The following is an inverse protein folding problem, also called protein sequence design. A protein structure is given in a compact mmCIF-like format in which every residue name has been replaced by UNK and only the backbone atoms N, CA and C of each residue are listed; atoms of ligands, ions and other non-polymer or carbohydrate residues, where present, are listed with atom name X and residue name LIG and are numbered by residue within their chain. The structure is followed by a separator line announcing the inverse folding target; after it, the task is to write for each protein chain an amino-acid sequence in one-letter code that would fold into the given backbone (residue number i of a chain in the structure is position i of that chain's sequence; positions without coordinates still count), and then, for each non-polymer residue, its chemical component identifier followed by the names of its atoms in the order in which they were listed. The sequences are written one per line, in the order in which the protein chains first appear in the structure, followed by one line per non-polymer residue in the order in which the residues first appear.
data_IF_579388208389
#
_entry.id   IF_579388208389
#
_cell.length_a   1.000
_cell.length_b   1.000
_cell.length_c   1.000
_cell.angle_alpha   90.00
_cell.angle_beta   90.00
_cell.angle_gamma   90.00
#
_symmetry.space_group_name_H-M   'P 1'
#
loop_
_entity.id
_entity.type
_entity.pdbx_description
1 polymer ?
#
# COMPACT_ATOMS: atom_id res chain seq x y z
N UNK A 1 -5.29 -0.74 -5.53
CA UNK A 1 -6.18 -1.59 -4.53
C UNK A 1 -6.86 -0.70 -3.42
N UNK A 2 -8.16 -1.02 -2.82
CA UNK A 2 -9.14 -0.76 -2.14
C UNK A 2 -8.46 0.09 -0.52
N UNK A 3 -8.06 1.31 -0.63
CA UNK A 3 -8.23 2.00 0.80
C UNK A 3 -8.31 0.99 2.20
N UNK A 4 -7.23 0.36 2.98
CA UNK A 4 -7.67 -0.94 3.91
C UNK A 4 -7.65 0.05 5.06
N UNK A 5 -8.56 -0.47 6.14
CA UNK A 5 -9.23 0.48 7.47
C UNK A 5 -8.74 -1.02 8.24
N UNK A 6 -8.14 -0.83 9.44
CA UNK A 6 -7.83 -1.22 10.37
C UNK A 6 -9.06 -1.53 11.31
N UNK A 7 -9.92 -2.27 11.65
CA UNK A 7 -11.21 -2.13 13.03
C UNK A 7 -10.54 -2.68 14.15
N UNK A 8 -10.28 -1.15 15.02
CA UNK A 8 -9.87 -2.07 16.49
C UNK A 8 -11.41 -1.21 17.23
N UNK A 9 -11.98 -2.57 17.64
CA UNK A 9 -13.04 -2.52 17.82
C UNK A 9 -13.01 -4.03 19.12
N UNK A 10 -13.34 -3.80 20.33
CA UNK A 10 -13.88 -4.80 21.06
C UNK A 10 -14.73 -6.03 20.65
N UNK A 11 -14.01 -7.34 21.62
CA UNK A 11 -14.19 -8.53 20.55
C UNK A 11 -15.50 -9.45 21.65
N UNK A 12 -16.00 -8.46 22.39
CA UNK A 12 -16.94 -9.41 23.36
C UNK A 12 -18.25 -9.58 22.42
N UNK A 13 -18.74 -11.20 22.27
CA UNK A 13 -20.01 -11.44 21.52
C UNK A 13 -20.85 -11.72 22.62
N UNK A 14 -21.66 -11.54 22.05
CA UNK A 14 -22.41 -10.58 20.57
C UNK A 14 -22.47 -9.74 20.15
N UNK A 15 -22.54 -8.48 21.03
CA UNK A 15 -22.47 -7.22 20.39
C UNK A 15 -21.69 -6.11 19.75
N UNK A 16 -20.31 -6.45 20.58
CA UNK A 16 -19.32 -5.57 19.49
C UNK A 16 -18.46 -6.27 18.44
N UNK A 17 -18.94 -7.64 18.14
CA UNK A 17 -18.77 -8.35 17.63
C UNK A 17 -19.61 -7.89 16.07
N UNK A 18 -21.19 -8.04 16.39
CA UNK A 18 -21.91 -7.97 14.89
C UNK A 18 -21.73 -6.29 14.66
N UNK A 19 -21.32 -5.49 15.56
CA UNK A 19 -21.44 -3.70 15.57
C UNK A 19 -20.11 -4.00 14.14
N UNK A 20 -19.03 -4.42 14.56
CA UNK A 20 -17.57 -4.55 13.81
C UNK A 20 -18.28 -4.99 12.52
N UNK A 21 -18.80 -6.24 12.41
CA UNK A 21 -19.23 -6.26 11.04
C UNK A 21 -20.29 -5.46 9.94
N UNK A 22 -20.55 -5.08 11.07
CA UNK A 22 -21.90 -3.64 10.18
C UNK A 22 -21.54 -2.34 9.29
N UNK A 23 -20.00 -2.31 10.77
CA UNK A 23 -18.87 -1.20 10.20
C UNK A 23 -18.25 -1.62 9.13
N UNK A 24 -17.87 -2.38 9.04
CA UNK A 24 -17.12 -3.45 8.13
C UNK A 24 -17.92 -3.28 6.58
N UNK A 25 -18.80 -3.64 6.83
CA UNK A 25 -19.99 -3.70 5.41
C UNK A 25 -20.36 -2.55 5.31
N UNK A 26 -20.61 -1.18 6.17
CA UNK A 26 -20.72 -0.18 5.48
C UNK A 26 -19.93 0.35 5.10
N UNK A 27 -18.53 0.44 5.41
CA UNK A 27 -17.42 1.06 4.58
C UNK A 27 -17.04 0.31 3.41
N UNK A 28 -17.39 -0.97 3.48
CA UNK A 28 -16.97 -1.34 2.18
C UNK A 28 -18.40 -0.92 1.04
N UNK A 29 -19.60 -1.09 0.88
CA UNK A 29 -20.52 -0.53 0.27
C UNK A 29 -20.64 0.41 -0.07
N UNK A 30 -20.11 1.60 0.81
CA UNK A 30 -20.80 3.40 0.68
C UNK A 30 -19.25 3.84 0.27
N UNK A 31 -18.25 3.31 0.69
CA UNK A 31 -16.95 3.85 0.45
C UNK A 31 -15.93 3.02 -0.79
N UNK A 32 -16.34 1.51 -0.52
CA UNK A 32 -15.37 0.90 -1.12
C UNK A 32 -14.05 0.82 -0.49
N UNK A 33 -13.89 1.04 0.66
CA UNK A 33 -12.50 0.64 1.66
C UNK A 33 -13.18 -1.11 1.90
N UNK A 34 -11.67 -1.71 1.76
CA UNK A 34 -11.29 -2.69 2.66
C UNK A 34 -11.51 -2.92 4.10
N UNK A 35 -11.68 -3.39 5.03
CA UNK A 35 -11.54 -3.43 6.07
C UNK A 35 -10.89 -4.82 6.60
N UNK A 36 -10.20 -4.70 7.73
CA UNK A 36 -9.39 -5.80 8.57
C UNK A 36 -10.32 -5.79 10.02
N UNK A 37 -10.64 -6.68 10.10
CA UNK A 37 -11.47 -7.16 11.84
C UNK A 37 -10.51 -7.54 12.53
N UNK A 38 -10.18 -7.07 13.72
CA UNK A 38 -9.53 -7.86 14.76
C UNK A 38 -9.81 -8.82 15.33
N UNK A 39 -10.69 -10.02 14.84
CA UNK A 39 -11.49 -11.12 16.04
C UNK A 39 -10.90 -12.19 15.67
N UNK A 40 -10.58 -12.98 16.96
CA UNK A 40 -9.69 -14.10 17.99
C UNK A 40 -8.51 -14.08 17.66
N UNK A 41 -7.99 -13.76 18.68
CA UNK A 41 -6.29 -13.26 19.36
C UNK A 41 -6.16 -14.63 20.24
N UNK A 42 -5.27 -15.21 20.43
CA UNK A 42 -5.59 -15.78 21.94
C UNK A 42 -3.85 -16.34 21.91
N UNK A 43 -3.00 -15.97 21.32
CA UNK A 43 -1.43 -15.95 21.46
C UNK A 43 -0.45 -15.14 20.99
N UNK A 44 0.72 -15.20 20.80
CA UNK A 44 2.37 -14.43 20.71
C UNK A 44 1.78 -14.17 19.22
N UNK A 45 1.74 -15.44 18.56
CA UNK A 45 1.53 -15.76 16.67
C UNK A 45 1.05 -14.63 16.12
N UNK A 46 -0.55 -14.78 16.76
CA UNK A 46 -1.69 -13.28 16.51
C UNK A 46 -1.54 -12.08 16.60
N UNK A 47 -0.77 -12.06 17.66
CA UNK A 47 0.18 -10.30 18.20
C UNK A 47 0.81 -10.06 16.56
N UNK A 48 1.64 -11.21 16.02
CA UNK A 48 2.44 -10.73 14.73
C UNK A 48 1.80 -10.42 13.82
N UNK A 49 0.22 -11.26 13.38
CA UNK A 49 -0.47 -10.71 12.10
C UNK A 49 -1.18 -9.70 12.53
N UNK A 50 -1.33 -9.17 13.88
CA UNK A 50 -2.48 -7.36 13.99
C UNK A 50 -1.03 -6.68 13.24
N UNK A 51 0.19 -7.17 13.92
CA UNK A 51 1.23 -5.89 13.28
C UNK A 51 1.05 -5.84 12.08
N UNK A 52 1.62 -6.78 11.28
CA UNK A 52 1.21 -6.93 9.95
C UNK A 52 -0.14 -6.57 8.99
N UNK A 53 -1.27 -6.64 9.64
CA UNK A 53 -2.31 -6.19 8.98
C UNK A 53 -2.14 -4.59 9.29
N UNK A 54 -2.38 -3.93 10.40
CA UNK A 54 -1.47 -2.71 11.15
C UNK A 54 -1.23 -1.84 9.96
N UNK A 55 0.11 -2.71 9.73
CA UNK A 55 1.27 -2.03 8.59
C UNK A 55 0.38 -2.06 7.08
N UNK A 56 -0.05 -3.09 6.59
CA UNK A 56 -1.08 -2.82 6.02
C UNK A 56 -2.26 -2.15 5.72
N UNK A 57 -2.53 -1.64 6.82
CA UNK A 57 -4.14 -0.65 6.66
C UNK A 57 -3.70 0.57 5.82
N UNK A 58 -4.37 1.50 5.76
CA UNK A 58 -4.09 3.07 5.69
C UNK A 58 -5.04 4.01 6.32
N UNK A 59 -5.85 3.00 6.96
CA UNK A 59 -7.00 4.08 7.75
C UNK A 59 -6.89 3.04 9.23
N UNK A 60 -7.15 4.09 10.58
CA UNK A 60 -7.37 3.35 11.37
C UNK A 60 -8.90 3.91 11.77
N UNK A 61 -9.56 3.10 12.32
CA UNK A 61 -10.76 2.49 13.35
C UNK A 61 -10.88 2.32 14.74
N UNK A 62 -11.01 2.82 15.33
CA UNK A 62 -11.13 2.36 16.72
C UNK A 62 -12.63 3.08 17.57
N UNK A 63 -13.12 2.19 18.33
CA UNK A 63 -14.66 1.91 18.91
C UNK A 63 -14.33 1.79 19.86
N UNK A 64 -14.24 2.36 21.09
CA UNK A 64 -14.16 1.96 22.30
C UNK A 64 -15.90 1.75 23.23
N UNK A 65 -16.05 0.53 23.16
CA UNK A 65 -17.18 0.17 24.29
C UNK A 65 -17.06 0.35 25.63
N UNK A 66 -17.92 0.90 26.40
CA UNK A 66 -18.55 0.33 27.73
C UNK A 66 -18.50 -0.75 28.46
N UNK A 67 -17.80 -1.57 28.86
CA UNK A 67 -17.90 -2.69 29.51
C UNK A 67 -18.22 -2.48 31.11
N UNK A 68 -19.74 -2.69 31.79
CA UNK A 68 -19.55 -2.28 32.86
C UNK A 68 -19.03 -3.19 33.99
N UNK A 69 -18.21 -3.26 34.34
CA UNK A 69 -17.25 -4.36 34.87
C UNK A 69 -18.15 -4.78 35.88
N UNK A 70 -18.19 -6.22 35.91
CA UNK A 70 -18.41 -7.28 37.10
C UNK A 70 -17.30 -7.55 38.08
N UNK A 71 -17.43 -6.83 39.26
CA UNK A 71 -16.90 -7.31 40.55
C UNK A 71 -17.33 -8.90 40.99
N UNK A 72 -16.61 -9.92 39.78
CA UNK A 72 -16.39 -11.17 40.22
C UNK A 72 -15.67 -11.82 41.60
N UNK A 73 -16.15 -12.39 42.43
CA UNK A 73 -15.05 -12.43 43.92
C UNK A 73 -13.87 -13.06 43.70
N UNK A 74 -13.04 -12.93 44.51
CA UNK A 74 -11.51 -13.60 44.44
C UNK A 74 -10.85 -12.40 43.22
N UNK A 75 -10.91 -11.24 43.36
CA UNK A 75 -9.41 -10.59 42.86
C UNK A 75 -9.50 -10.45 40.64
N UNK A 76 -10.75 -10.68 39.68
CA UNK A 76 -10.49 -10.62 38.99
C UNK A 76 -11.30 -9.14 38.68
N UNK A 77 -10.38 -8.10 38.41
CA UNK A 77 -11.12 -6.97 37.78
C UNK A 77 -11.28 -6.65 36.66
N UNK A 78 -12.35 -6.70 35.85
CA UNK A 78 -13.10 -6.77 34.69
C UNK A 78 -12.83 -5.00 33.82
N UNK A 79 -12.05 -4.33 33.32
CA UNK A 79 -11.34 -3.30 32.65
C UNK A 79 -12.99 -2.84 32.22
N UNK A 80 -13.12 -1.15 32.40
CA UNK A 80 -14.46 -0.68 31.91
C UNK A 80 -14.29 -0.55 30.51
N UNK A 81 -13.35 -0.86 29.52
CA UNK A 81 -12.98 -1.23 28.06
C UNK A 81 -11.89 -2.18 28.03
N UNK A 82 -11.79 -2.68 27.10
CA UNK A 82 -10.87 -3.38 25.97
C UNK A 82 -9.51 -2.96 25.83
N UNK A 83 -8.99 -4.07 26.71
CA UNK A 83 -7.35 -3.55 26.83
C UNK A 83 -6.58 -3.65 25.46
N UNK A 84 -7.22 -5.19 24.67
CA UNK A 84 -6.62 -5.32 23.31
C UNK A 84 -6.51 -4.37 22.42
N UNK A 85 -7.58 -3.48 22.21
CA UNK A 85 -8.45 -2.06 21.49
C UNK A 85 -6.95 -0.77 21.87
N UNK A 86 -7.30 -0.67 23.31
CA UNK A 86 -6.43 0.26 23.41
C UNK A 86 -4.46 0.10 23.21
N UNK A 87 -4.20 -1.64 23.21
CA UNK A 87 -2.97 -1.73 22.76
C UNK A 87 -2.87 -1.77 20.94
N UNK A 88 -4.04 -1.88 20.73
CA UNK A 88 -4.01 -1.88 19.00
C UNK A 88 -4.04 0.05 18.53
N UNK A 89 -4.64 0.67 19.39
CA UNK A 89 -4.64 2.52 19.34
C UNK A 89 -3.05 2.83 19.55
N UNK A 90 -2.65 2.61 20.66
CA UNK A 90 -1.07 2.65 20.43
C UNK A 90 0.13 2.10 19.82
N UNK A 91 -0.39 1.13 19.61
CA UNK A 91 0.20 0.49 18.08
C UNK A 91 0.42 0.70 16.68
N UNK A 92 -1.02 2.08 16.62
CA UNK A 92 -1.24 2.44 15.16
C UNK A 92 -0.68 3.85 15.70
N UNK A 93 -1.31 4.53 16.61
CA UNK A 93 -0.41 5.45 16.92
C UNK A 93 1.49 5.39 16.87
N UNK A 94 2.52 4.69 17.80
CA UNK A 94 3.53 4.03 17.01
C UNK A 94 3.78 4.05 15.67
N UNK A 95 3.35 3.20 14.85
CA UNK A 95 3.35 3.40 12.99
C UNK A 95 2.99 4.42 12.61
N UNK A 96 2.82 5.66 13.14
CA UNK A 96 2.38 6.91 12.48
C UNK A 96 0.96 6.94 11.92
N UNK A 97 0.49 6.46 12.36
CA UNK A 97 -1.45 6.86 11.69
C UNK A 97 -1.65 8.12 11.80
N UNK A 98 -1.46 8.89 10.67
CA UNK A 98 -2.35 10.05 10.72
C UNK A 98 -4.15 10.13 10.40
N UNK A 99 -4.26 8.90 9.86
CA UNK A 99 -5.90 9.07 9.52
C UNK A 99 -6.27 8.48 10.46
N UNK A 100 -6.79 9.00 11.78
CA UNK A 100 -7.38 7.60 12.92
C UNK A 100 -8.83 8.15 13.08
N UNK A 101 -9.90 7.52 12.76
CA UNK A 101 -11.25 7.99 13.51
C UNK A 101 -11.69 7.11 15.11
N UNK A 102 -11.67 7.92 15.75
CA UNK A 102 -11.91 7.29 17.40
C UNK A 102 -13.37 7.46 17.68
N UNK A 103 -14.19 6.64 18.10
CA UNK A 103 -15.32 6.35 18.97
C UNK A 103 -15.28 5.91 20.27
N UNK A 104 -15.70 6.51 21.06
CA UNK A 104 -16.22 6.06 22.40
C UNK A 104 -18.12 6.20 22.85
N UNK A 105 -18.22 5.08 23.34
CA UNK A 105 -19.80 4.50 24.01
C UNK A 105 -19.80 5.12 24.89
N UNK A 106 -20.97 6.36 25.13
CA UNK A 106 -21.47 7.53 25.78
C UNK A 106 -21.54 7.16 27.19
N UNK A 107 -21.13 8.31 28.03
CA UNK A 107 -20.61 7.58 29.57
C UNK A 107 -19.91 6.45 29.85
N UNK A 108 -18.72 6.07 28.83
CA UNK A 108 -17.74 5.57 28.82
C UNK A 108 -16.44 6.01 29.63
N UNK A 109 -15.33 5.77 30.79
CA UNK A 109 -14.98 6.87 31.63
C UNK A 109 -13.56 6.90 30.42
N UNK A 110 -12.97 7.75 30.88
CA UNK A 110 -11.41 7.81 29.32
C UNK A 110 -10.20 7.40 30.33
N UNK A 111 -10.34 6.01 29.42
CA UNK A 111 -9.30 4.99 30.23
C UNK A 111 -8.42 4.55 29.60
N UNK A 112 -7.27 4.21 29.75
CA UNK A 112 -6.43 3.23 29.26
C UNK A 112 -5.67 4.31 28.52
N UNK A 113 -5.07 4.05 26.97
CA UNK A 113 -4.27 4.80 26.44
C UNK A 113 -4.93 6.42 25.94
N UNK A 114 -6.52 6.49 25.45
CA UNK A 114 -7.00 7.56 25.13
C UNK A 114 -7.07 8.45 26.50
N UNK A 115 -7.29 8.24 27.21
CA UNK A 115 -6.48 8.94 28.87
C UNK A 115 -5.42 9.93 28.37
N UNK A 116 -4.56 9.59 27.69
CA UNK A 116 -3.20 9.96 27.70
C UNK A 116 -2.82 10.68 26.05
N UNK A 117 -3.66 10.28 25.06
CA UNK A 117 -3.57 10.54 24.02
C UNK A 117 -3.62 11.88 23.26
N UNK A 118 -4.91 12.48 24.06
CA UNK A 118 -5.43 13.26 23.38
C UNK A 118 -6.42 13.81 22.16
N UNK A 119 -7.01 12.15 22.19
CA UNK A 119 -8.21 11.66 21.11
C UNK A 119 -9.43 12.38 22.02
N UNK A 120 -10.23 13.47 21.16
CA UNK A 120 -11.49 13.57 21.13
C UNK A 120 -12.26 12.42 20.29
N UNK A 121 -12.50 11.37 21.08
CA UNK A 121 -13.32 10.74 19.98
C UNK A 121 -14.71 10.81 20.24
N UNK A 122 -15.42 10.56 19.18
CA UNK A 122 -17.10 11.02 19.24
C UNK A 122 -17.88 10.25 19.78
N UNK A 123 -19.02 10.61 20.53
CA UNK A 123 -19.49 9.62 21.65
C UNK A 123 -20.66 9.69 20.70
N UNK A 124 -21.31 7.75 20.98
CA UNK A 124 -22.27 7.32 20.42
C UNK A 124 -22.76 6.56 21.95
N UNK A 125 -23.97 6.18 21.29
CA UNK A 125 -24.94 5.51 22.90
C UNK A 125 -25.67 4.47 22.27
N UNK A 126 -25.35 4.01 20.78
CA UNK A 126 -26.52 2.66 20.50
C UNK A 126 -25.61 2.44 18.84
N UNK A 127 -25.59 1.03 18.34
CA UNK A 127 -25.41 1.06 16.59
C UNK A 127 -26.00 1.88 15.84
N UNK A 128 -26.99 2.33 16.06
CA UNK A 128 -27.46 3.33 14.48
C UNK A 128 -26.78 4.65 15.03
N UNK A 129 -26.69 5.16 15.89
CA UNK A 129 -25.91 6.28 16.33
C UNK A 129 -24.37 6.00 15.89
N UNK A 130 -23.61 5.47 16.12
CA UNK A 130 -22.39 4.61 15.38
C UNK A 130 -22.55 4.65 13.87
N UNK A 131 -23.07 4.05 13.99
CA UNK A 131 -23.12 4.25 12.14
C UNK A 131 -23.48 5.09 11.36
N UNK A 132 -24.50 5.73 11.75
CA UNK A 132 -24.98 7.08 11.26
C UNK A 132 -23.49 7.67 11.35
N UNK A 133 -22.81 8.47 12.12
CA UNK A 133 -21.73 9.43 12.72
C UNK A 133 -20.85 8.56 11.54
N UNK A 134 -19.90 7.59 11.86
CA UNK A 134 -19.26 6.71 11.25
C UNK A 134 -19.14 7.24 9.29
N UNK A 135 -20.54 7.04 8.86
CA UNK A 135 -20.79 8.02 7.70
C UNK A 135 -20.66 9.18 7.31
N UNK A 136 -20.74 10.04 8.18
CA UNK A 136 -20.93 11.67 8.06
C UNK A 136 -19.10 11.85 8.46
N UNK A 137 -18.49 11.08 9.29
CA UNK A 137 -16.71 11.36 9.85
C UNK A 137 -16.31 10.98 8.46
N UNK A 138 -16.61 9.88 8.21
CA UNK A 138 -15.86 9.26 6.58
C UNK A 138 -15.83 10.26 5.74
N UNK A 139 -16.90 10.98 5.09
CA UNK A 139 -17.20 11.64 4.26
C UNK A 139 -16.51 12.83 4.56
N UNK A 140 -17.04 13.31 5.33
CA UNK A 140 -16.06 14.63 6.00
C UNK A 140 -14.50 14.57 5.71
N UNK A 141 -14.43 13.32 6.69
CA UNK A 141 -12.34 13.66 6.15
C UNK A 141 -12.50 13.23 4.97
N UNK A 142 -13.25 12.43 3.63
CA UNK A 142 -12.76 12.34 2.61
C UNK A 142 -11.96 11.33 2.80
N UNK A 143 -12.23 9.94 3.43
CA UNK A 143 -11.71 8.67 3.66
C UNK A 143 -11.66 8.26 1.79
N UNK A 144 -10.88 8.25 1.17
CA UNK A 144 -10.62 7.60 -0.44
C UNK A 144 -10.57 6.23 -0.38
N UNK A 145 -11.17 5.48 -1.50
CA UNK A 145 -10.28 4.03 -1.56
C UNK A 145 -8.91 3.84 -2.70
N UNK A 146 -8.11 4.72 -3.05
CA UNK A 146 -7.13 4.88 -4.10
C UNK A 146 -6.07 5.35 -3.08
N UNK A 147 -6.44 6.07 -2.02
CA UNK A 147 -4.95 6.57 -0.86
C UNK A 147 -4.18 5.30 -0.31
N UNK A 148 -3.57 5.12 -0.34
CA UNK A 148 -2.34 4.08 0.86
C UNK A 148 -1.40 5.27 1.26
N UNK A 149 -1.36 4.67 2.38
CA UNK A 149 -0.15 5.30 3.27
C UNK A 149 0.93 4.62 3.08
N UNK A 150 1.00 3.32 2.71
CA UNK A 150 2.57 2.94 2.24
C UNK A 150 2.92 3.55 0.67
N UNK A 151 4.01 2.51 0.10
CA UNK A 151 4.50 2.96 -0.56
C UNK A 151 3.79 2.78 -2.34
N UNK A 152 3.92 3.76 -2.50
CA UNK A 152 2.82 4.52 -3.86
C UNK A 152 3.39 5.14 -5.12
N UNK A 153 3.01 4.52 -6.46
CA UNK A 153 3.31 5.13 -7.44
C UNK A 153 2.62 6.86 -7.67
N UNK A 154 3.26 7.80 -8.23
CA UNK A 154 2.53 8.91 -7.56
C UNK A 154 2.91 9.76 -9.52
N UNK A 155 3.97 9.39 -9.89
CA UNK A 155 4.14 10.11 -11.41
C UNK A 155 4.85 8.82 -12.31
N UNK A 156 4.72 8.67 -13.47
CA UNK A 156 5.42 8.36 -14.56
C UNK A 156 6.02 9.21 -16.07
N UNK A 157 7.34 9.09 -16.07
CA UNK A 157 7.81 10.18 -16.82
C UNK A 157 8.58 9.51 -18.22
N UNK A 158 9.21 9.95 -19.10
CA UNK A 158 9.58 10.04 -20.16
C UNK A 158 10.67 10.97 -20.17
N UNK A 159 12.32 10.16 -19.70
CA UNK A 159 13.49 11.18 -20.25
C UNK A 159 13.99 10.15 -20.83
N UNK A 160 15.05 11.94 -21.69
CA UNK A 160 15.93 11.57 -22.99
C UNK A 160 15.55 12.19 -24.39
N UNK A 161 15.99 12.16 -25.26
CA UNK A 161 17.14 11.14 -25.34
C UNK A 161 18.16 11.13 -24.40
N UNK A 162 19.03 10.27 -23.82
CA UNK A 162 20.12 10.25 -22.63
C UNK A 162 21.17 9.16 -23.30
N UNK A 163 22.34 9.72 -23.27
CA UNK A 163 24.06 8.77 -23.42
C UNK A 163 23.60 7.54 -22.40
N UNK A 164 23.92 6.33 -22.83
CA UNK A 164 24.16 5.05 -22.54
C UNK A 164 24.75 4.01 -22.77
N UNK A 165 25.62 3.64 -22.35
CA UNK A 165 26.63 2.36 -22.34
C UNK A 165 26.88 1.52 -21.45
N UNK A 166 27.11 0.20 -21.92
CA UNK A 166 27.21 -0.92 -21.45
C UNK A 166 28.09 -1.57 -21.89
N UNK A 167 28.21 -2.58 -21.50
CA UNK A 167 29.13 -4.02 -22.02
C UNK A 167 28.27 -4.26 -23.21
N UNK A 168 27.10 -3.90 -23.88
CA UNK A 168 26.85 -4.70 -25.31
C UNK A 168 27.18 -3.33 -26.32
N UNK A 169 27.37 -1.87 -26.41
CA UNK A 169 27.59 -1.00 -26.98
C UNK A 169 27.33 0.22 -26.29
N UNK A 170 27.18 1.46 -26.81
CA UNK A 170 26.62 2.48 -26.53
C UNK A 170 25.75 3.32 -28.04
N UNK A 171 24.37 3.49 -26.70
CA UNK A 171 23.22 3.76 -27.61
C UNK A 171 22.66 5.41 -26.93
N UNK A 172 21.86 6.36 -27.74
CA UNK A 172 20.87 7.28 -27.45
C UNK A 172 19.44 6.34 -26.65
N UNK A 173 18.88 6.64 -25.92
CA UNK A 173 17.87 5.92 -25.58
C UNK A 173 16.77 7.01 -24.82
N UNK A 174 15.57 6.32 -24.86
CA UNK A 174 14.80 7.20 -24.14
C UNK A 174 14.24 6.42 -23.05
N UNK A 175 14.10 6.95 -21.80
CA UNK A 175 13.70 5.96 -20.45
C UNK A 175 12.63 6.34 -19.83
N UNK A 176 11.48 5.28 -19.60
CA UNK A 176 10.63 5.50 -18.94
C UNK A 176 11.00 5.50 -17.13
N UNK A 177 10.20 6.63 -16.74
CA UNK A 177 10.94 6.03 -15.09
C UNK A 177 9.61 6.44 -14.00
N UNK A 178 9.58 5.44 -12.78
CA UNK A 178 8.51 5.76 -12.41
C UNK A 178 8.58 6.22 -10.51
N UNK A 179 7.94 7.17 -10.09
CA UNK A 179 7.98 7.73 -9.13
C UNK A 179 7.37 6.72 -8.00
N UNK A 180 8.11 6.12 -7.06
CA UNK A 180 8.00 5.65 -5.58
C UNK A 180 7.53 6.25 -4.45
N UNK A 181 6.47 6.95 -4.10
CA UNK A 181 7.03 7.70 -2.86
C UNK A 181 6.25 6.37 -1.65
N UNK A 182 7.35 7.16 -0.54
CA UNK A 182 7.20 6.57 0.72
C UNK A 182 6.21 7.74 1.78
N UNK A 183 4.95 7.20 1.40
CA UNK A 183 3.71 7.99 2.08
C UNK A 183 3.71 7.65 3.85
N UNK A 184 4.69 6.74 4.15
CA UNK A 184 4.48 6.70 5.99
C UNK A 184 5.61 7.62 6.25
N UNK A 185 4.66 8.58 7.45
CA UNK A 185 5.80 9.22 8.70
C UNK A 185 6.97 8.44 9.51
N UNK A 186 6.38 7.40 9.70
CA UNK A 186 6.98 6.52 10.55
C UNK A 186 8.45 5.84 10.30
N UNK A 187 8.53 5.60 9.41
CA UNK A 187 9.65 4.29 9.01
C UNK A 187 9.75 5.00 7.42
N UNK A 188 11.41 4.84 6.99
CA UNK A 188 12.32 4.39 5.76
C UNK A 188 11.46 3.16 5.26
N UNK A 189 11.67 3.31 3.69
CA UNK A 189 11.68 2.30 3.12
C UNK A 189 13.56 1.89 2.48
N UNK A 190 13.23 0.54 3.49
CA UNK A 190 15.38 0.24 3.57
C UNK A 190 15.01 -0.95 2.11
N UNK A 191 15.59 -1.34 1.75
CA UNK A 191 16.11 -2.11 0.72
C UNK A 191 15.39 -2.39 -0.34
N UNK A 192 14.71 -0.59 -0.97
CA UNK A 192 13.83 -0.92 -2.10
C UNK A 192 14.29 -1.08 -3.45
N UNK A 193 13.75 -2.25 -4.07
CA UNK A 193 14.30 -2.98 -5.02
C UNK A 193 12.93 -2.96 -6.02
N UNK A 194 13.29 -3.01 -7.19
CA UNK A 194 11.99 -3.31 -8.04
C UNK A 194 12.35 -3.99 -9.26
N UNK A 195 11.46 -4.78 -9.71
CA UNK A 195 11.78 -5.99 -10.92
C UNK A 195 10.79 -6.16 -12.12
N UNK A 196 10.80 -6.67 -13.07
CA UNK A 196 9.64 -6.73 -14.27
C UNK A 196 9.41 -8.48 -14.02
N UNK A 197 8.06 -8.45 -13.50
CA UNK A 197 7.04 -9.92 -12.75
C UNK A 197 7.00 -10.49 -14.10
N UNK A 198 6.32 -9.94 -15.14
CA UNK A 198 6.39 -10.62 -15.91
C UNK A 198 5.11 -9.57 -17.54
N UNK A 199 5.18 -10.19 -18.43
CA UNK A 199 4.52 -9.11 -19.49
C UNK A 199 3.66 -9.98 -19.97
N UNK A 200 2.27 -9.09 -20.29
CA UNK A 200 0.89 -10.32 -21.05
C UNK A 200 1.19 -9.29 -22.53
N UNK A 201 1.25 -10.35 -23.15
CA UNK A 201 1.82 -10.16 -24.37
C UNK A 201 -0.08 -9.49 -25.30
N UNK A 202 0.59 -9.12 -26.77
CA UNK A 202 -0.86 -8.64 -27.23
C UNK A 202 -2.17 -10.06 -27.60
N UNK A 203 -1.55 -11.05 -27.23
CA UNK A 203 -2.57 -12.51 -27.61
C UNK A 203 -3.01 -12.84 -25.84
N UNK A 204 -3.01 -11.82 -25.09
CA UNK A 204 -3.25 -11.90 -24.16
C UNK A 204 -2.78 -13.16 -22.77
N UNK A 205 -1.50 -13.70 -23.44
CA UNK A 205 -0.75 -14.64 -22.93
C UNK A 205 0.69 -13.96 -21.85
N UNK A 206 0.50 -14.39 -20.71
CA UNK A 206 1.24 -14.53 -19.73
C UNK A 206 2.77 -14.77 -20.20
N UNK A 207 3.44 -13.76 -20.55
CA UNK A 207 5.21 -14.22 -20.91
C UNK A 207 5.95 -14.21 -19.62
N UNK A 208 6.32 -15.24 -19.13
CA UNK A 208 7.49 -15.05 -17.86
C UNK A 208 8.57 -14.31 -18.28
N UNK A 209 9.27 -13.57 -17.64
CA UNK A 209 10.62 -12.32 -17.55
C UNK A 209 11.50 -13.36 -17.12
N UNK A 210 12.78 -13.84 -18.13
CA UNK A 210 13.73 -14.50 -17.93
C UNK A 210 14.71 -13.43 -17.53
N UNK A 211 14.65 -12.39 -17.14
CA UNK A 211 15.48 -11.11 -16.35
C UNK A 211 14.77 -10.98 -15.04
N UNK A 212 14.88 -11.54 -14.24
CA UNK A 212 14.57 -11.42 -12.80
C UNK A 212 15.16 -10.65 -11.57
N UNK A 213 15.94 -10.07 -12.74
CA UNK A 213 16.69 -9.29 -11.62
C UNK A 213 16.45 -7.67 -11.42
N UNK A 214 17.21 -6.87 -10.43
CA UNK A 214 16.43 -5.75 -10.15
C UNK A 214 16.66 -4.48 -10.78
N UNK A 215 16.04 -3.44 -11.47
CA UNK A 215 15.88 -2.48 -11.83
C UNK A 215 16.43 -1.30 -11.36
N UNK A 216 17.26 -0.43 -12.11
CA UNK A 216 18.19 0.83 -11.94
C UNK A 216 17.31 1.33 -11.31
N UNK A 217 18.04 2.23 -10.14
CA UNK A 217 17.16 3.87 -9.76
C UNK A 217 17.66 4.33 -10.66
N UNK A 218 16.53 5.50 -10.86
CA UNK A 218 17.01 6.59 -11.63
C UNK A 218 17.51 8.42 -10.54
N UNK A 219 17.85 9.37 -11.41
CA UNK A 219 18.25 9.80 -10.92
C UNK A 219 19.04 11.16 -11.23
N UNK A 220 19.48 12.26 -11.56
CA UNK A 220 20.49 13.40 -11.11
C UNK A 220 20.65 13.59 -9.86
N UNK A 221 21.17 13.00 -8.98
CA UNK A 221 21.27 13.05 -7.81
C UNK A 221 22.38 12.01 -6.58
N UNK A 222 22.59 11.41 -7.51
CA UNK A 222 24.28 10.52 -6.38
C UNK A 222 23.77 9.28 -6.06
N UNK A 223 22.28 8.52 -5.63
CA UNK A 223 22.18 7.04 -5.67
C UNK A 223 22.00 6.17 -6.99
N UNK A 224 22.88 6.13 -7.78
CA UNK A 224 23.15 4.96 -9.22
C UNK A 224 22.68 3.73 -7.96
N UNK A 225 21.81 2.91 -8.17
CA UNK A 225 22.36 1.29 -7.92
C UNK A 225 20.88 0.61 -8.37
N UNK A 226 20.80 -0.64 -7.75
CA UNK A 226 19.59 -1.68 -7.96
C UNK A 226 18.60 -1.65 -6.93
N UNK A 227 18.82 -1.46 -5.24
CA UNK A 227 18.53 -0.75 -4.12
C UNK A 227 18.01 0.58 -3.88
N UNK A 228 17.70 0.83 -3.05
CA UNK A 228 17.30 2.49 -2.80
C UNK A 228 16.94 2.17 -1.54
N UNK A 229 16.90 3.19 -0.27
CA UNK A 229 16.41 3.59 1.14
C UNK A 229 15.60 4.74 0.44
N UNK A 230 14.11 4.73 0.79
CA UNK A 230 12.95 6.03 0.72
C UNK A 230 13.24 6.27 1.79
N UNK A 231 12.95 7.53 2.06
CA UNK A 231 13.15 8.23 3.63
C UNK A 231 11.54 8.09 3.77
N UNK A 232 11.40 8.78 5.14
CA UNK A 232 9.56 9.22 5.56
C UNK A 232 9.13 10.79 4.44
N UNK A 233 7.91 10.02 4.14
CA UNK A 233 7.33 11.19 3.43
C UNK A 233 8.04 11.79 2.13
N UNK A 234 9.15 11.40 1.68
CA UNK A 234 10.13 10.94 0.52
C UNK A 234 9.89 9.64 -0.60
N UNK A 235 10.62 10.24 -1.60
CA UNK A 235 10.65 9.49 -3.28
C UNK A 235 11.57 9.10 -3.89
N UNK A 236 11.50 8.26 -4.47
CA UNK A 236 12.54 7.63 -5.50
C UNK A 236 11.80 7.57 -7.10
N UNK A 237 12.88 7.40 -8.03
CA UNK A 237 12.72 7.42 -9.13
C UNK A 237 12.94 5.81 -9.47
N UNK A 238 13.09 5.42 -10.85
CA UNK A 238 12.59 3.40 -11.28
C UNK A 238 13.00 3.90 -12.79
N UNK A 239 13.79 3.42 -12.93
CA UNK A 239 13.77 3.13 -14.22
C UNK A 239 13.02 2.02 -14.88
N UNK A 240 12.13 1.86 -15.23
CA UNK A 240 11.47 0.79 -15.66
C UNK A 240 11.40 -0.12 -16.85
N UNK A 241 11.57 0.59 -18.35
CA UNK A 241 12.17 0.43 -19.60
C UNK A 241 12.88 1.21 -20.11
N UNK A 242 13.82 0.84 -20.94
CA UNK A 242 13.90 2.10 -22.06
C UNK A 242 13.83 1.74 -23.38
N UNK A 243 13.74 2.57 -24.38
CA UNK A 243 13.62 2.11 -25.47
C UNK A 243 14.65 2.50 -26.76
N UNK A 244 15.80 1.75 -27.60
CA UNK A 244 16.78 2.67 -27.79
C UNK A 244 17.12 3.65 -29.25
N UNK A 245 16.91 4.48 -29.23
CA UNK A 245 16.78 5.24 -30.56
C UNK A 245 17.11 4.66 -32.28
N UNK A 246 18.13 4.04 -32.07
CA UNK A 246 18.57 3.18 -33.46
C UNK A 246 18.75 1.74 -33.02
N UNK A 247 18.08 1.22 -32.39
CA UNK A 247 17.67 -0.20 -32.40
C UNK A 247 16.25 -0.43 -31.97
N UNK A 248 16.18 -1.64 -32.02
CA UNK A 248 14.40 -2.21 -31.99
C UNK A 248 14.44 -2.91 -31.02
N UNK A 249 13.35 -2.39 -30.03
CA UNK A 249 12.83 -3.47 -28.71
C UNK A 249 12.98 -2.63 -27.51
N UNK A 250 12.38 -3.05 -26.78
CA UNK A 250 11.89 -2.83 -25.08
C UNK A 250 13.62 -3.25 -24.61
N UNK A 251 14.33 -2.77 -23.62
CA UNK A 251 15.40 -3.34 -23.05
C UNK A 251 15.17 -2.59 -21.73
N UNK A 252 15.65 -3.73 -20.37
CA UNK A 252 15.74 -3.14 -19.05
C UNK A 252 16.95 -2.87 -18.49
N UNK A 253 16.84 -1.82 -17.71
CA UNK A 253 18.25 -1.03 -17.10
C UNK A 253 18.34 -1.90 -15.93
N UNK A 254 18.50 -3.54 -16.03
CA UNK A 254 18.31 -4.38 -14.92
C UNK A 254 19.74 -4.79 -14.10
N UNK A 255 19.93 -5.23 -13.42
CA UNK A 255 21.45 -5.87 -12.58
C UNK A 255 22.00 -6.90 -13.20
N UNK A 256 21.20 -7.79 -14.28
CA UNK A 256 21.74 -8.79 -14.84
C UNK A 256 22.37 -8.26 -16.05
N UNK A 257 23.39 -9.35 -15.75
CA UNK A 257 24.65 -8.41 -17.20
C UNK A 257 24.67 -9.39 -17.91
N UNK A 258 23.81 -9.90 -18.90
CA UNK A 258 23.29 -10.43 -20.23
C UNK A 258 24.03 -9.98 -20.96
N UNK A 259 24.95 -10.84 -22.08
CA UNK A 259 25.71 -10.26 -22.87
C UNK A 259 25.61 -11.14 -24.05
N UNK A 260 25.09 -10.71 -25.27
CA UNK A 260 24.65 -9.41 -25.12
C UNK A 260 23.05 -9.21 -24.40
N UNK A 261 22.63 -7.83 -24.26
CA UNK A 261 21.75 -7.87 -23.84
C UNK A 261 20.80 -7.41 -24.76
N UNK A 262 19.00 -8.68 -24.04
CA UNK A 262 18.40 -8.60 -25.56
C UNK A 262 17.50 -7.54 -24.59
N UNK A 263 16.30 -7.11 -25.76
CA UNK A 263 14.99 -6.57 -25.69
C UNK A 263 14.04 -7.84 -24.54
N UNK A 264 13.02 -7.21 -24.26
CA UNK A 264 11.90 -8.33 -23.18
C UNK A 264 11.00 -7.42 -24.19
N UNK A 265 11.00 -7.09 -25.69
CA UNK A 265 10.14 -6.92 -26.13
C UNK A 265 10.52 -6.89 -27.38
N UNK A 266 10.07 -7.20 -28.67
CA UNK A 266 10.98 -7.00 -29.96
C UNK A 266 9.93 -6.38 -30.93
N UNK A 267 9.14 -6.94 -31.04
CA UNK A 267 7.37 -7.12 -31.75
C UNK A 267 6.35 -5.94 -31.17
N UNK A 268 6.45 -5.12 -32.68
CA UNK A 268 4.82 -3.98 -32.67
C UNK A 268 3.41 -4.67 -31.49
N UNK A 269 2.98 -3.76 -31.05
CA UNK A 269 1.84 -4.19 -30.36
C UNK A 269 1.75 -3.86 -28.80
N UNK A 270 0.41 -4.17 -28.06
CA UNK A 270 -0.30 -3.31 -27.25
C UNK A 270 -0.12 -4.87 -26.14
N UNK A 271 1.53 -4.39 -25.23
CA UNK A 271 1.74 -5.04 -24.20
C UNK A 271 1.34 -4.35 -22.55
N UNK A 272 1.25 -5.39 -21.36
CA UNK A 272 0.79 -4.72 -20.47
C UNK A 272 2.25 -5.58 -19.22
N UNK A 273 2.89 -4.71 -18.97
CA UNK A 273 4.57 -4.66 -18.06
C UNK A 273 4.07 -4.86 -16.77
N UNK A 274 3.97 -5.65 -16.23
CA UNK A 274 3.90 -6.02 -14.43
C UNK A 274 4.68 -6.01 -13.87
N UNK A 275 5.06 -5.09 -12.34
CA UNK A 275 6.07 -4.85 -11.89
C UNK A 275 5.53 -4.66 -10.64
N UNK A 276 6.79 -5.22 -9.79
CA UNK A 276 7.01 -5.66 -8.45
C UNK A 276 8.09 -4.74 -7.44
N UNK A 277 7.62 -3.94 -6.62
CA UNK A 277 8.41 -2.98 -5.43
C UNK A 277 8.33 -3.72 -4.45
N UNK A 278 9.15 -4.23 -3.57
CA UNK A 278 9.56 -4.51 -2.12
C UNK A 278 10.30 -3.46 -1.96
N UNK A 279 10.23 -3.67 -0.29
CA UNK A 279 10.69 -3.24 1.01
C UNK A 279 10.60 -3.43 2.29
N UNK A 280 11.39 -3.40 2.83
CA UNK A 280 11.19 -3.97 4.61
C UNK A 280 10.38 -3.43 5.41
N UNK A 281 9.26 -4.11 5.52
CA UNK A 281 8.22 -3.44 6.55
C UNK A 281 7.01 -2.55 5.65
N UNK A 282 7.11 -2.83 4.41
CA UNK A 282 6.15 -2.35 3.22
C UNK A 282 5.36 -3.32 2.77
N UNK A 283 4.40 -3.62 2.35
CA UNK A 283 3.58 -4.42 1.32
C UNK A 283 4.16 -4.02 0.46
N UNK A 284 3.85 -5.17 -0.60
CA UNK A 284 4.33 -5.51 -1.82
C UNK A 284 3.68 -4.62 -2.53
N UNK A 285 4.38 -3.43 -3.38
CA UNK A 285 3.69 -2.64 -4.46
C UNK A 285 3.81 -3.18 -5.42
N UNK A 286 2.82 -3.75 -6.44
CA UNK A 286 2.30 -4.28 -7.53
C UNK A 286 2.23 -3.20 -8.74
N UNK A 287 2.54 -3.13 -9.72
CA UNK A 287 1.99 -1.87 -10.63
C UNK A 287 1.96 -2.63 -12.19
N UNK A 288 1.11 -2.10 -13.03
CA UNK A 288 0.92 -2.41 -14.76
C UNK A 288 1.45 -0.69 -15.53
N UNK A 289 1.86 -1.49 -16.73
CA UNK A 289 2.07 -0.50 -17.56
C UNK A 289 1.79 -0.94 -18.70
N UNK A 290 0.83 -0.21 -19.44
CA UNK A 290 0.46 -0.56 -20.96
C UNK A 290 1.16 0.01 -21.75
N UNK A 291 1.65 -0.52 -22.49
CA UNK A 291 2.81 0.10 -23.38
C UNK A 291 2.00 -0.48 -24.84
N UNK A 292 1.30 0.75 -25.59
CA UNK A 292 1.89 0.89 -27.82
C UNK A 292 2.99 0.53 -28.18
N UNK A 293 3.54 -0.49 -28.26
CA UNK A 293 5.46 -0.47 -28.99
C UNK A 293 4.79 -0.15 -30.19
N UNK A 294 5.22 0.51 -31.05
CA UNK A 294 5.51 0.80 -32.79
C UNK A 294 7.18 0.71 -32.57
N UNK A 295 7.66 0.42 -33.58
CA UNK A 295 8.74 0.53 -33.96
C UNK A 295 8.77 2.06 -35.18
N UNK A 296 9.96 2.68 -35.03
CA UNK A 296 9.58 4.14 -35.81
C UNK A 296 8.23 5.28 -35.47
N UNK A 297 8.16 5.12 -34.15
CA UNK A 297 6.60 6.16 -34.07
C UNK A 297 7.64 7.29 -33.57
N UNK A 298 7.24 8.54 -34.50
CA UNK A 298 7.93 9.85 -33.61
C UNK A 298 7.93 9.81 -32.39
N UNK A 299 8.40 9.84 -31.31
CA UNK A 299 8.42 9.83 -29.83
C UNK A 299 7.47 11.34 -29.32
N UNK A 300 6.22 10.79 -29.92
CA UNK A 300 5.03 12.54 -29.09
C UNK A 300 4.65 11.57 -28.34
N UNK A 301 5.19 13.28 -26.78
CA UNK A 301 4.15 12.77 -25.98
C UNK A 301 3.16 12.12 -26.01
N UNK A 302 2.26 11.29 -26.22
CA UNK A 302 0.90 11.05 -26.25
C UNK A 302 1.15 10.43 -24.49
N UNK A 303 -0.11 11.27 -24.00
CA UNK A 303 -0.36 11.07 -22.65
C UNK A 303 -1.39 9.68 -22.42
N UNK A 304 -0.59 8.24 -22.50
CA UNK A 304 -1.02 7.54 -22.38
C UNK A 304 -1.92 7.65 -21.17
N UNK A 305 -3.48 7.45 -21.27
CA UNK A 305 -3.88 7.29 -20.24
C UNK A 305 -3.69 6.54 -19.43
N UNK A 306 -3.25 6.64 -18.55
CA UNK A 306 -2.52 5.61 -17.26
C UNK A 306 -3.67 5.34 -16.37
N UNK A 307 -4.36 4.31 -17.41
CA UNK A 307 -5.22 3.31 -16.33
C UNK A 307 -4.91 3.01 -15.20
N UNK A 308 -4.30 3.61 -14.27
CA UNK A 308 -3.72 3.18 -12.61
C UNK A 308 -4.73 2.41 -12.16
N UNK A 309 -5.13 1.26 -12.89
CA UNK A 309 -6.03 0.16 -12.65
C UNK A 309 -5.14 -1.04 -12.23
N UNK A 310 -5.32 -1.46 -10.72
CA UNK A 310 -5.03 -2.16 -9.78
C UNK A 310 -3.60 -2.39 -9.60
N UNK A 311 -3.33 -1.98 -8.84
CA UNK A 311 -2.19 -2.92 -7.86
C UNK A 311 -3.13 -3.53 -6.98
N UNK A 312 -2.38 -4.99 -7.36
CA UNK A 312 -2.73 -5.95 -6.86
C UNK A 312 -1.99 -6.38 -5.83
N UNK A 313 -2.45 -6.44 -4.37
CA UNK A 313 -1.45 -7.27 -3.17
C UNK A 313 -1.71 -8.57 -4.17
N UNK A 314 -1.09 -9.78 -3.90
CA UNK A 314 -1.42 -11.08 -4.77
C UNK A 314 -1.87 -11.93 -2.92
N UNK A 315 -2.86 -12.10 -2.81
CA UNK A 315 -3.54 -12.82 -1.41
C UNK A 315 -2.98 -14.43 -2.41
N UNK A 316 -1.72 -14.71 -1.41
CA UNK A 316 -1.61 -16.51 -1.79
C UNK A 316 -3.36 -17.07 -1.88
N UNK A 317 -4.05 -18.02 -2.67
CA UNK A 317 -4.74 -18.80 -2.61
C UNK A 317 -4.32 -20.23 -1.94
N UNK A 318 -4.49 -20.36 -0.99
CA UNK A 318 -4.36 -21.48 -0.04
C UNK A 318 -6.22 -22.68 0.11
#
# INVERSE_FOLDING_TARGET
MAGKVFISCGQRPPFEKNIAEKVAKLLKEEFELDSYLAFKIQGLNDIMKITEELRSSDYYLFIDFFRKGKFFGWGKIELPCSLFTHQELALAHHLGFQEIISFQYKDAPLEGFLRYVQSNPETFKDENELLKKLKIIVGERGWNKNYSRNLVISDFRRIGPLYYGDQTGQYYEWVWDVHIENRRPDVAAINTACLLDYIVLPSGEKMENDDRSFLKWGGHGGQMGYQRIILPLDHGRINIFAIHCNENGVYLHSALDFVPRVPVISDEGIYRMCYKVFAEHFPLLSFVVELDYKHNAPIVPQRIPINLSRARVGGREA
#
